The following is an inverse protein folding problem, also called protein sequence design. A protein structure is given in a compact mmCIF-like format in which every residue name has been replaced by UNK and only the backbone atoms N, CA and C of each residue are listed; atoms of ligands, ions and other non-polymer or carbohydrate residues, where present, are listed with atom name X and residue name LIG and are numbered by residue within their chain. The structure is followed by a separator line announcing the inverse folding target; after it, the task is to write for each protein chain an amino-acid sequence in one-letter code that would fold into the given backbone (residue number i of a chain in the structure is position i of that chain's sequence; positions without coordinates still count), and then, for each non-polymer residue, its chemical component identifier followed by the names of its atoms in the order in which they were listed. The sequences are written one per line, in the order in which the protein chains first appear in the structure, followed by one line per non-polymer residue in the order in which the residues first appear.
data_IF_274675411093
#
_entry.id   IF_274675411093
#
_cell.length_a   1.000
_cell.length_b   1.000
_cell.length_c   1.000
_cell.angle_alpha   90.00
_cell.angle_beta   90.00
_cell.angle_gamma   90.00
#
_symmetry.space_group_name_H-M   'P 1'
#
loop_
_entity.id
_entity.type
_entity.pdbx_description
1 polymer ?
#
# COMPACT_ATOMS: atom_id res chain seq x y z
N UNK A 1 -2.74 33.50 7.59
CA UNK A 1 -3.62 32.31 7.44
C UNK A 1 -2.69 31.05 6.55
N UNK A 2 -1.96 30.45 6.54
CA UNK A 2 -1.15 29.43 6.00
C UNK A 2 -2.12 28.70 5.06
N UNK A 3 -2.07 28.82 4.01
CA UNK A 3 -2.37 27.78 2.75
C UNK A 3 -1.67 26.52 2.79
N UNK A 4 -2.50 25.34 3.41
CA UNK A 4 -1.56 24.09 3.33
C UNK A 4 -1.68 23.23 2.50
N UNK A 5 -1.34 23.90 1.07
CA UNK A 5 -1.94 22.84 -0.07
C UNK A 5 -0.52 22.98 -1.14
N UNK A 6 0.74 21.79 -0.34
CA UNK A 6 1.65 21.57 -0.42
C UNK A 6 1.59 20.56 -1.15
N UNK A 7 1.45 20.79 -2.23
CA UNK A 7 0.72 19.60 -3.45
C UNK A 7 1.79 19.18 -4.37
N UNK A 8 3.11 19.33 -4.30
CA UNK A 8 4.39 18.62 -5.32
C UNK A 8 5.09 17.41 -4.56
N UNK A 9 3.99 16.15 -4.54
CA UNK A 9 4.72 14.76 -4.35
C UNK A 9 6.07 14.65 -4.55
N UNK A 10 7.62 13.99 -3.93
CA UNK A 10 8.39 14.39 -4.02
C UNK A 10 8.53 13.01 -5.32
N UNK A 11 8.75 13.56 -6.54
CA UNK A 11 8.83 12.13 -7.98
C UNK A 11 10.06 11.14 -6.82
N UNK A 12 10.14 10.23 -7.99
CA UNK A 12 10.90 9.22 -7.48
C UNK A 12 10.79 8.38 -6.38
N UNK A 13 9.53 8.51 -6.12
CA UNK A 13 8.90 7.59 -4.72
C UNK A 13 7.31 6.53 -5.39
N UNK A 14 7.52 5.76 -4.47
CA UNK A 14 6.74 4.58 -4.54
C UNK A 14 5.22 5.49 -3.36
N UNK A 15 4.18 5.18 -3.93
CA UNK A 15 2.63 5.43 -3.02
C UNK A 15 1.62 4.32 -2.92
N UNK A 16 1.42 4.47 -1.46
CA UNK A 16 0.34 3.18 -1.15
C UNK A 16 -1.13 4.60 -1.26
N UNK A 17 -1.86 4.53 -2.47
CA UNK A 17 -2.99 5.01 -2.35
C UNK A 17 -3.96 4.63 -2.20
N UNK A 18 -5.03 4.45 -0.88
CA UNK A 18 -6.49 4.33 -0.86
C UNK A 18 -7.31 5.22 -1.08
N UNK A 19 -8.92 4.45 -1.56
CA UNK A 19 -10.03 5.28 -1.51
C UNK A 19 -10.90 4.16 -1.35
N UNK A 20 -12.29 4.62 -0.49
CA UNK A 20 -13.23 4.55 0.00
C UNK A 20 -14.44 5.01 -0.55
N UNK A 21 -15.27 4.27 -1.23
CA UNK A 21 -16.77 4.80 -1.04
C UNK A 21 -17.50 4.97 0.00
N UNK A 22 -18.47 6.15 -0.26
CA UNK A 22 -19.46 6.45 0.55
C UNK A 22 -20.21 5.61 0.92
N UNK A 23 -20.95 5.52 2.22
CA UNK A 23 -21.57 4.96 3.21
C UNK A 23 -20.88 3.17 3.08
N UNK A 24 -20.17 3.01 2.82
CA UNK A 24 -19.34 1.64 2.98
C UNK A 24 -20.46 0.60 2.02
N UNK A 25 -21.21 1.25 1.04
CA UNK A 25 -21.88 -0.19 0.23
C UNK A 25 -21.10 -0.66 -0.91
N UNK A 26 -21.68 -2.06 -0.75
CA UNK A 26 -20.76 -2.31 -1.67
C UNK A 26 -21.13 -2.64 -3.21
N UNK A 27 -20.52 -1.55 -3.63
CA UNK A 27 -20.68 -0.95 -5.01
C UNK A 27 -20.57 -1.67 -6.47
N UNK A 28 -18.65 -1.91 -6.14
CA UNK A 28 -18.20 -2.31 -7.08
C UNK A 28 -18.21 -3.83 -7.17
N UNK A 29 -19.06 -4.61 -7.74
CA UNK A 29 -19.41 -5.87 -8.40
C UNK A 29 -18.42 -6.16 -9.34
N UNK A 30 -18.46 -7.20 -9.73
CA UNK A 30 -17.40 -8.20 -10.74
C UNK A 30 -17.50 -7.10 -11.85
N UNK A 31 -18.24 -6.92 -12.90
CA UNK A 31 -18.02 -6.28 -13.30
C UNK A 31 -17.92 -4.65 -13.27
N UNK A 32 -18.26 -4.03 -12.40
CA UNK A 32 -17.36 -2.70 -12.10
C UNK A 32 -15.68 -2.60 -11.75
N UNK A 33 -15.42 -3.75 -11.31
CA UNK A 33 -14.19 -3.58 -10.80
C UNK A 33 -13.31 -4.11 -12.44
N UNK A 34 -14.01 -5.09 -13.05
CA UNK A 34 -13.43 -5.05 -14.36
C UNK A 34 -12.75 -3.99 -15.42
N UNK A 35 -14.06 -3.15 -15.05
CA UNK A 35 -14.05 -1.78 -15.56
C UNK A 35 -13.10 -0.73 -14.83
N UNK A 36 -12.91 -0.82 -13.80
CA UNK A 36 -12.50 -0.10 -12.49
C UNK A 36 -10.95 -0.01 -13.33
N UNK A 37 -10.38 -1.35 -13.25
CA UNK A 37 -8.81 -1.73 -13.48
C UNK A 37 -8.58 -1.24 -14.73
N UNK A 38 -9.85 -1.24 -15.71
CA UNK A 38 -9.69 -0.52 -17.72
C UNK A 38 -8.97 1.04 -17.27
N UNK A 39 -9.95 1.38 -16.16
CA UNK A 39 -10.06 3.00 -16.11
C UNK A 39 -9.20 3.11 -15.54
N UNK A 40 -8.29 2.61 -14.38
CA UNK A 40 -7.17 2.51 -13.57
C UNK A 40 -5.98 2.65 -14.63
N UNK A 41 -5.50 1.77 -15.57
CA UNK A 41 -4.38 0.97 -16.62
C UNK A 41 -4.72 2.54 -17.32
N UNK A 42 -5.50 2.68 -18.05
CA UNK A 42 -5.51 4.43 -18.74
C UNK A 42 -5.34 5.22 -18.15
N UNK A 43 -5.84 5.54 -16.83
CA UNK A 43 -5.86 7.18 -16.45
C UNK A 43 -4.06 7.03 -16.04
N UNK A 44 -3.23 6.12 -15.36
CA UNK A 44 -1.75 5.64 -15.40
C UNK A 44 -0.73 5.84 -16.16
N UNK A 45 -1.46 5.53 -17.45
CA UNK A 45 -0.82 5.38 -18.86
C UNK A 45 -0.58 7.13 -19.07
N UNK A 46 -2.26 7.91 -18.95
CA UNK A 46 -1.91 9.36 -19.36
C UNK A 46 -1.48 10.32 -18.33
N UNK A 47 -1.36 9.79 -17.08
CA UNK A 47 -0.47 10.45 -15.38
C UNK A 47 1.25 10.08 -16.03
N UNK A 48 1.46 9.29 -16.43
CA UNK A 48 3.18 8.84 -16.71
C UNK A 48 2.87 8.10 -15.36
N UNK A 49 2.28 7.36 -14.77
CA UNK A 49 2.41 6.45 -13.43
C UNK A 49 2.82 5.03 -13.62
N UNK A 50 3.69 5.19 -12.90
CA UNK A 50 3.75 3.50 -12.93
C UNK A 50 3.07 2.26 -11.86
N UNK A 51 1.99 1.26 -12.46
CA UNK A 51 1.23 0.31 -11.31
C UNK A 51 2.54 -0.81 -10.57
N UNK A 52 2.61 -0.57 -9.57
CA UNK A 52 3.64 -1.50 -8.74
C UNK A 52 2.51 -2.64 -8.11
N UNK A 53 1.43 -2.64 -7.71
CA UNK A 53 0.41 -3.43 -7.66
C UNK A 53 -0.93 -3.00 -6.94
N UNK A 54 -2.43 -3.61 -6.95
CA UNK A 54 -3.49 -3.51 -6.54
C UNK A 54 -4.26 -4.12 -5.88
N UNK A 55 -5.45 -3.99 -5.27
CA UNK A 55 -6.62 -4.87 -5.04
C UNK A 55 -7.93 -4.12 -5.13
N UNK A 56 -8.50 -4.38 -5.89
CA UNK A 56 -9.85 -3.93 -5.88
C UNK A 56 -10.87 -3.66 -5.43
N UNK A 57 -11.45 -3.75 -3.57
CA UNK A 57 -12.35 -4.89 -2.71
C UNK A 57 -13.65 -4.39 -3.54
N UNK A 58 -14.96 -5.03 -2.82
CA UNK A 58 -16.10 -4.47 -3.45
C UNK A 58 -16.91 -3.09 -3.17
N UNK A 59 -16.01 -2.43 -1.81
CA UNK A 59 -15.90 -0.83 -1.42
C UNK A 59 -15.23 0.82 -1.39
N UNK A 60 -13.90 -0.23 -1.40
CA UNK A 60 -12.68 0.58 -1.68
C UNK A 60 -11.65 -0.36 -2.47
N UNK A 61 -10.42 0.17 -2.57
CA UNK A 61 -9.27 0.00 -3.77
C UNK A 61 -7.99 0.10 -2.79
N UNK A 62 -7.01 -0.41 -3.10
CA UNK A 62 -5.75 -0.13 -3.01
C UNK A 62 -5.15 -0.25 -4.29
N UNK A 63 -3.91 0.90 -4.34
CA UNK A 63 -3.18 1.07 -5.80
C UNK A 63 -1.71 1.52 -4.88
N UNK A 64 -0.97 0.58 -5.21
CA UNK A 64 0.76 0.84 -5.12
C UNK A 64 1.51 1.35 -6.29
N UNK A 65 1.87 2.76 -6.58
CA UNK A 65 2.08 3.07 -7.58
C UNK A 65 3.52 3.59 -7.22
N UNK A 66 4.11 3.64 -8.34
CA UNK A 66 5.65 4.56 -8.47
C UNK A 66 5.44 5.89 -9.40
N UNK A 67 5.53 6.91 -8.81
CA UNK A 67 5.87 8.05 -9.43
C UNK A 67 7.24 8.46 -9.76
N UNK A 68 7.24 8.27 -11.18
CA UNK A 68 8.92 8.35 -11.54
C UNK A 68 9.03 10.30 -11.78
N UNK A 69 10.19 10.87 -11.98
CA UNK A 69 10.77 11.76 -12.33
C UNK A 69 10.14 12.21 -13.31
N UNK A 70 9.27 13.62 -13.43
CA UNK A 70 9.04 14.81 -14.49
C UNK A 70 10.18 14.28 -16.14
N UNK A 71 9.23 14.06 -16.63
CA UNK A 71 9.87 14.53 -17.99
C UNK A 71 9.56 15.14 -18.84
N UNK A 72 10.39 16.10 -19.58
CA UNK A 72 9.58 17.07 -20.87
C UNK A 72 9.28 15.69 -21.80
N UNK A 73 7.87 16.04 -22.38
CA UNK A 73 7.01 15.57 -22.94
C UNK A 73 7.03 16.13 -24.33
N UNK A 74 7.41 15.95 -25.78
CA UNK A 74 6.85 16.31 -26.90
C UNK A 74 5.35 16.10 -27.44
N UNK A 75 4.70 16.98 -27.93
CA UNK A 75 3.52 17.07 -28.41
C UNK A 75 2.85 15.87 -28.70
N UNK A 76 3.55 14.55 -29.89
CA UNK A 76 3.40 13.35 -29.79
C UNK A 76 2.94 12.69 -28.46
N UNK A 77 3.97 12.68 -27.76
CA UNK A 77 3.53 11.51 -26.68
C UNK A 77 2.72 12.19 -25.25
N UNK A 78 2.32 13.57 -25.49
CA UNK A 78 1.11 13.98 -24.68
C UNK A 78 -0.46 13.63 -25.43
N UNK A 79 -0.21 14.00 -27.08
CA UNK A 79 -1.35 12.84 -27.54
C UNK A 79 -1.93 12.17 -27.55
N UNK A 80 -0.33 11.14 -27.76
CA UNK A 80 -0.88 9.60 -27.40
C UNK A 80 -1.26 9.36 -26.07
N UNK A 81 -1.02 9.47 -25.20
CA UNK A 81 -1.21 10.08 -23.35
C UNK A 81 -2.84 9.95 -23.53
N UNK A 82 -2.69 11.60 -24.01
CA UNK A 82 -4.29 11.85 -24.32
C UNK A 82 -5.30 11.19 -24.80
N UNK A 83 -5.22 10.02 -26.01
CA UNK A 83 -5.69 9.50 -26.52
C UNK A 83 -6.23 8.05 -25.57
N UNK A 84 -5.14 7.91 -24.69
CA UNK A 84 -5.67 6.76 -23.87
C UNK A 84 -6.36 7.11 -23.04
N UNK A 85 -6.42 8.79 -22.53
CA UNK A 85 -7.56 8.76 -21.47
C UNK A 85 -8.71 9.21 -22.38
N UNK A 86 -9.02 9.36 -22.99
CA UNK A 86 -9.73 10.37 -23.77
C UNK A 86 -10.54 9.30 -25.18
N UNK A 87 -9.48 8.79 -26.06
CA UNK A 87 -9.82 7.74 -27.13
C UNK A 87 -8.98 8.11 -28.11
N UNK A 88 -8.57 7.70 -28.91
CA UNK A 88 -7.99 8.17 -30.20
C UNK A 88 -8.48 9.06 -31.14
N UNK A 89 -10.02 8.28 -31.38
CA UNK A 89 -10.60 10.21 -32.30
C UNK A 89 -10.48 11.01 -31.63
N UNK A 90 -10.58 11.18 -29.96
CA UNK A 90 -10.01 12.56 -29.48
C UNK A 90 -8.95 13.37 -29.72
N UNK A 91 -7.74 12.69 -29.98
CA UNK A 91 -6.21 12.82 -29.85
C UNK A 91 -6.01 13.19 -31.42
N UNK A 92 -6.87 12.40 -32.20
CA UNK A 92 -6.84 13.28 -33.49
C UNK A 92 -7.55 14.31 -33.94
N UNK A 93 -8.47 14.19 -33.48
CA UNK A 93 -9.49 15.43 -33.66
C UNK A 93 -8.81 17.12 -32.98
N UNK A 94 -8.11 16.66 -31.65
CA UNK A 94 -6.83 17.92 -31.08
C UNK A 94 -5.97 17.99 -32.02
N UNK A 95 -4.89 17.02 -32.62
CA UNK A 95 -3.97 17.53 -33.42
C UNK A 95 -4.19 18.14 -34.70
N UNK A 96 -6.08 18.22 -35.19
CA UNK A 96 -5.92 18.46 -36.56
C UNK A 96 -6.22 20.25 -36.11
N UNK A 97 -7.21 20.34 -34.70
CA UNK A 97 -7.52 21.69 -34.34
C UNK A 97 -5.97 22.51 -33.84
N UNK A 98 -4.79 21.33 -33.38
CA UNK A 98 -3.24 22.59 -33.44
C UNK A 98 -3.04 22.63 -34.95
N UNK A 99 -3.03 21.73 -35.92
CA UNK A 99 -2.80 22.23 -37.12
C UNK A 99 -3.62 23.47 -37.92
N UNK A 100 -4.68 23.75 -37.45
CA UNK A 100 -5.73 24.62 -37.79
C UNK A 100 -5.36 26.44 -36.98
N UNK A 101 -5.19 25.60 -35.59
CA UNK A 101 -4.19 27.41 -34.88
C UNK A 101 -2.84 27.59 -35.14
N UNK A 102 -2.23 26.50 -35.44
CA UNK A 102 -0.67 26.67 -36.18
C UNK A 102 -0.64 27.76 -37.51
N UNK A 103 -1.72 27.60 -38.05
CA UNK A 103 -2.20 28.59 -39.37
C UNK A 103 -2.11 29.93 -39.07
N UNK A 104 -2.57 30.49 -38.14
CA UNK A 104 -2.77 31.43 -37.52
C UNK A 104 -1.28 32.57 -36.95
N UNK A 105 -0.17 31.45 -37.24
CA UNK A 105 1.02 32.18 -36.57
C UNK A 105 1.46 32.17 -35.19
N UNK A 106 1.94 32.91 -34.90
CA UNK A 106 2.73 33.25 -33.42
C UNK A 106 1.36 33.00 -32.20
N UNK A 107 0.53 33.20 -32.17
CA UNK A 107 -0.66 33.71 -31.93
C UNK A 107 -1.09 32.10 -31.67
N UNK A 108 -1.07 31.64 -32.70
CA UNK A 108 -1.61 30.20 -32.74
C UNK A 108 -0.67 29.13 -32.41
N UNK A 109 0.59 29.67 -32.13
CA UNK A 109 1.86 28.14 -31.55
C UNK A 109 1.22 28.65 -30.01
N UNK A 110 1.10 29.98 -29.90
CA UNK A 110 1.03 30.03 -28.26
C UNK A 110 -0.08 29.41 -27.78
N UNK A 111 -1.29 29.29 -28.62
CA UNK A 111 -2.54 28.45 -27.88
C UNK A 111 -2.29 27.19 -27.77
N UNK A 112 -1.87 26.76 -28.92
CA UNK A 112 -0.89 24.88 -28.79
C UNK A 112 -0.31 25.11 -27.95
N UNK A 113 0.66 25.79 -27.28
CA UNK A 113 1.47 25.37 -25.97
C UNK A 113 0.63 25.32 -25.01
N UNK A 114 0.05 26.30 -24.57
CA UNK A 114 -0.96 26.66 -23.24
C UNK A 114 -1.65 25.12 -23.39
N UNK A 115 -2.03 24.96 -24.54
CA UNK A 115 -3.34 23.50 -24.56
C UNK A 115 -2.67 22.26 -24.29
N UNK A 116 -1.55 22.15 -24.58
CA UNK A 116 -0.23 21.25 -24.36
C UNK A 116 0.19 20.89 -22.49
N UNK A 117 0.65 22.22 -22.47
CA UNK A 117 0.35 22.47 -21.12
C UNK A 117 -0.14 22.34 -20.04
N UNK A 118 -1.79 22.13 -20.21
CA UNK A 118 -2.79 22.26 -19.70
C UNK A 118 -2.72 20.55 -19.48
N UNK A 119 -2.35 20.08 -20.21
CA UNK A 119 -2.43 18.64 -20.27
C UNK A 119 -1.19 18.44 -19.95
N UNK A 120 -0.16 18.63 -20.16
CA UNK A 120 1.02 17.65 -19.21
C UNK A 120 0.89 18.57 -17.67
N UNK A 121 0.22 19.46 -17.13
CA UNK A 121 0.46 19.49 -16.16
C UNK A 121 -0.48 18.63 -14.97
N UNK A 122 -1.30 18.12 -15.79
CA UNK A 122 -1.50 16.73 -15.02
C UNK A 122 -1.20 15.54 -15.33
N UNK A 123 0.01 15.00 -16.00
CA UNK A 123 0.86 14.50 -15.94
C UNK A 123 1.90 14.26 -14.63
N UNK A 124 2.89 13.19 -14.16
CA UNK A 124 3.50 12.92 -12.77
C UNK A 124 3.36 13.30 -11.87
N UNK A 125 1.43 13.67 -11.63
CA UNK A 125 0.81 13.81 -10.40
C UNK A 125 -0.27 13.20 -10.05
N UNK A 126 0.37 12.27 -8.64
CA UNK A 126 -0.67 11.56 -8.30
C UNK A 126 -2.14 11.69 -7.92
N UNK A 127 -2.17 13.03 -7.70
CA UNK A 127 -3.28 14.26 -7.39
C UNK A 127 -4.14 13.79 -8.43
N UNK A 128 -3.67 14.27 -9.44
CA UNK A 128 -3.90 14.17 -11.05
C UNK A 128 -4.57 12.77 -11.11
N UNK A 129 -3.88 11.81 -10.95
CA UNK A 129 -4.20 10.38 -11.24
C UNK A 129 -5.25 10.33 -10.35
N UNK A 130 -5.29 10.20 -8.77
CA UNK A 130 -6.38 10.24 -8.29
C UNK A 130 -8.02 11.04 -8.54
N UNK A 131 -7.52 12.13 -9.11
CA UNK A 131 -8.54 12.60 -9.34
C UNK A 131 -9.62 12.07 -10.91
N UNK A 132 -8.52 12.35 -11.75
CA UNK A 132 -9.21 11.35 -13.05
C UNK A 132 -9.94 10.27 -12.54
N UNK A 133 -9.06 9.34 -12.35
CA UNK A 133 -9.61 7.38 -12.26
C UNK A 133 -10.91 7.83 -10.85
N UNK A 134 -11.36 8.76 -9.94
CA UNK A 134 -12.02 8.42 -9.21
C UNK A 134 -13.44 9.19 -10.19
N UNK A 135 -13.58 10.68 -11.02
CA UNK A 135 -14.09 11.10 -11.17
C UNK A 135 -14.91 9.97 -12.26
N UNK A 136 -13.62 9.53 -12.81
CA UNK A 136 -14.15 8.30 -14.11
C UNK A 136 -15.14 7.69 -13.71
N UNK A 137 -14.82 6.29 -12.70
CA UNK A 137 -15.45 5.33 -11.47
C UNK A 137 -16.79 6.10 -11.62
N UNK A 138 -16.86 7.25 -10.79
CA UNK A 138 -18.24 8.32 -10.05
C UNK A 138 -19.15 8.70 -11.44
N UNK A 139 -18.16 9.32 -12.86
CA UNK A 139 -19.20 8.96 -14.29
C UNK A 139 -20.00 8.18 -14.73
N UNK A 140 -19.11 6.98 -14.64
CA UNK A 140 -19.98 5.21 -14.95
C UNK A 140 -20.54 4.91 -13.54
N UNK A 141 -20.52 5.07 -12.66
CA UNK A 141 -21.72 4.92 -11.61
C UNK A 141 -22.82 5.24 -11.62
N UNK A 142 -22.54 6.57 -11.68
CA UNK A 142 -23.65 7.55 -12.03
C UNK A 142 -24.87 7.36 -13.01
N UNK A 143 -24.17 7.17 -14.07
CA UNK A 143 -24.68 6.85 -15.60
C UNK A 143 -25.41 5.52 -15.38
N UNK A 144 -24.79 4.18 -14.99
CA UNK A 144 -25.15 2.82 -14.92
C UNK A 144 -26.42 3.06 -13.98
N UNK A 145 -26.20 3.62 -12.58
CA UNK A 145 -27.11 3.79 -11.48
C UNK A 145 -28.24 4.42 -11.41
N UNK A 146 -28.00 5.48 -12.71
CA UNK A 146 -29.34 6.77 -12.48
C UNK A 146 -29.18 7.67 -11.20
N UNK A 147 -27.67 7.47 -10.48
CA UNK A 147 -27.58 8.27 -9.20
C UNK A 147 -26.98 9.10 -9.83
N UNK A 148 -27.36 10.47 -8.49
CA UNK A 148 -26.92 12.00 -8.35
C UNK A 148 -26.02 11.84 -7.09
N UNK A 149 -25.03 12.63 -7.36
CA UNK A 149 -23.91 12.81 -6.16
C UNK A 149 -22.67 11.95 -6.05
N UNK A 150 -22.43 12.42 -5.03
CA UNK A 150 -20.48 11.84 -4.65
C UNK A 150 -20.54 10.64 -4.25
N UNK A 151 -19.45 9.41 -4.85
CA UNK A 151 -19.15 8.02 -4.56
C UNK A 151 -18.54 8.09 -3.61
N UNK A 152 -17.28 9.21 -3.50
CA UNK A 152 -16.51 8.53 -2.39
C UNK A 152 -16.36 9.31 -1.41
N UNK A 153 -16.20 8.86 -0.14
CA UNK A 153 -15.71 9.02 1.09
C UNK A 153 -15.04 10.46 1.80
N UNK A 154 -14.05 10.75 0.91
CA UNK A 154 -12.78 11.63 1.16
C UNK A 154 -12.00 11.86 -0.26
N UNK A 155 -11.28 12.43 -0.04
CA UNK A 155 -10.22 12.71 -1.38
C UNK A 155 -9.28 11.71 -1.44
N UNK A 156 -8.79 11.20 -0.83
CA UNK A 156 -7.89 10.05 -0.81
C UNK A 156 -7.09 9.75 0.37
N UNK A 157 -6.46 8.35 0.93
CA UNK A 157 -5.28 8.58 1.81
C UNK A 157 -4.23 7.94 0.75
N UNK A 158 -2.82 8.55 1.32
CA UNK A 158 -1.67 8.78 0.36
C UNK A 158 -0.58 8.21 1.55
N UNK A 159 0.33 7.33 1.67
CA UNK A 159 1.44 6.85 2.40
C UNK A 159 2.80 6.59 0.95
N UNK A 160 3.66 7.67 1.76
CA UNK A 160 4.82 7.91 1.02
C UNK A 160 5.12 6.37 1.52
N UNK A 161 5.86 5.09 0.39
CA UNK A 161 6.89 4.25 1.06
C UNK A 161 7.83 4.58 1.11
N UNK A 162 8.62 5.24 -0.26
CA UNK A 162 10.02 5.67 -0.47
C UNK A 162 10.42 4.57 -1.69
N UNK A 163 11.68 4.02 -2.02
CA UNK A 163 12.51 3.01 -2.56
C UNK A 163 13.26 1.86 -1.96
N UNK A 164 12.72 2.15 -0.75
CA UNK A 164 13.04 0.12 -0.49
C UNK A 164 12.16 -0.64 -0.76
N UNK A 165 13.18 -1.81 -0.92
CA UNK A 165 12.59 -2.98 -1.77
C UNK A 165 11.77 -3.84 -0.29
N UNK A 166 12.52 -4.01 0.68
CA UNK A 166 11.35 -4.62 1.46
C UNK A 166 10.53 -3.77 2.02
N UNK A 167 10.38 -2.82 2.44
CA UNK A 167 8.96 -1.98 2.50
C UNK A 167 8.40 -1.70 1.16
N UNK A 168 8.16 -1.51 0.11
CA UNK A 168 7.55 -1.97 -1.30
C UNK A 168 7.26 -3.54 -1.25
N UNK A 169 7.69 -4.34 -0.91
CA UNK A 169 7.16 -5.62 -0.96
C UNK A 169 6.15 -5.67 0.21
N UNK A 170 6.36 -4.95 1.77
CA UNK A 170 5.88 -5.39 2.67
C UNK A 170 4.08 -4.85 2.50
N UNK A 171 4.53 -3.53 1.69
CA UNK A 171 3.22 -2.84 1.12
C UNK A 171 2.71 -3.51 0.02
N UNK A 172 3.76 -4.13 -0.84
CA UNK A 172 2.48 -5.05 -1.53
C UNK A 172 2.14 -6.34 -1.12
N UNK A 173 2.68 -6.53 -0.14
CA UNK A 173 2.18 -7.82 0.15
C UNK A 173 0.54 -7.59 1.49
N UNK A 174 0.84 -6.63 2.03
CA UNK A 174 -0.58 -5.90 2.44
C UNK A 174 -1.67 -5.53 1.70
N UNK A 175 -1.15 -5.18 0.97
CA UNK A 175 -2.40 -5.24 -0.22
C UNK A 175 -3.00 -6.50 -1.01
N UNK A 176 -2.15 -7.24 -1.29
CA UNK A 176 -2.21 -8.49 -2.06
C UNK A 176 -3.18 -9.24 -0.84
N UNK A 177 -3.21 -9.15 0.64
CA UNK A 177 -3.49 -9.78 1.45
C UNK A 177 -5.52 -9.80 2.25
N UNK A 178 -5.62 -8.46 1.45
CA UNK A 178 -6.70 -7.75 1.67
C UNK A 178 -8.44 -8.42 1.13
N UNK A 179 -7.97 -9.30 0.47
CA UNK A 179 -8.88 -10.34 0.15
C UNK A 179 -9.45 -11.41 1.38
N UNK A 180 -8.11 -11.88 1.96
CA UNK A 180 -7.90 -12.87 2.54
C UNK A 180 -8.23 -12.08 4.38
N UNK A 181 -8.12 -10.98 4.31
CA UNK A 181 -8.33 -10.39 6.30
C UNK A 181 -10.05 -9.80 5.67
N UNK A 182 -10.78 -10.02 4.47
CA UNK A 182 -12.29 -9.60 4.20
C UNK A 182 -12.65 -10.62 4.47
N UNK A 183 -12.28 -12.19 4.17
CA UNK A 183 -12.83 -13.40 4.43
C UNK A 183 -13.37 -13.55 2.41
N UNK A 184 -13.24 -13.09 1.95
CA UNK A 184 -13.05 -12.92 0.20
C UNK A 184 -12.93 -13.96 -0.49
N UNK A 185 -11.72 -14.73 -0.25
CA UNK A 185 -10.67 -15.94 -0.49
C UNK A 185 -9.90 -16.43 0.74
N UNK A 186 -9.96 -17.43 0.25
CA UNK A 186 -9.11 -18.75 1.66
C UNK A 186 -7.22 -18.54 0.75
N UNK A 187 -7.46 -18.02 -0.30
CA UNK A 187 -6.00 -18.06 -0.86
C UNK A 187 -5.70 -16.86 -1.37
N UNK A 188 -4.61 -16.71 -1.61
CA UNK A 188 -3.49 -15.50 -1.99
C UNK A 188 -3.92 -14.96 -3.77
N UNK A 189 -3.80 -16.05 -3.80
CA UNK A 189 -4.15 -16.16 -5.79
C UNK A 189 -5.66 -16.63 -6.31
N UNK A 190 -6.84 -16.67 -5.11
CA UNK A 190 -8.20 -16.74 -5.49
C UNK A 190 -8.98 -15.46 -5.60
N UNK A 191 -8.19 -14.12 -5.39
CA UNK A 191 -9.15 -13.00 -5.82
C UNK A 191 -8.77 -12.59 -7.10
N UNK A 192 -9.70 -12.51 -8.22
CA UNK A 192 -9.18 -12.22 -9.65
C UNK A 192 -9.25 -10.07 -9.38
N UNK A 193 -9.46 -9.70 -8.58
CA UNK A 193 -9.45 -8.27 -9.00
C UNK A 193 -8.37 -7.41 -7.76
N UNK A 194 -7.07 -8.95 -7.55
CA UNK A 194 -5.99 -8.30 -6.61
C UNK A 194 -5.11 -8.62 -8.29
N UNK A 195 -3.77 -7.66 -8.01
CA UNK A 195 -2.11 -8.10 -8.72
C UNK A 195 -1.89 -8.93 -8.70
N UNK A 196 -1.47 -9.37 -7.70
CA UNK A 196 -1.34 -10.83 -7.41
C UNK A 196 -1.25 -12.13 -8.38
N UNK A 197 -3.26 -12.43 -8.22
CA UNK A 197 -3.68 -13.35 -8.52
C UNK A 197 -3.46 -13.28 -10.54
N UNK A 198 -3.60 -11.55 -11.00
CA UNK A 198 -3.47 -10.96 -12.64
C UNK A 198 -2.11 -11.75 -12.65
N UNK A 199 -0.63 -11.75 -11.66
CA UNK A 199 0.24 -11.67 -12.18
C UNK A 199 0.24 -13.56 -12.14
N UNK A 200 -0.03 -14.47 -11.37
CA UNK A 200 -0.16 -15.85 -11.29
C UNK A 200 -1.07 -16.29 -12.75
N UNK A 201 -1.49 -15.17 -13.20
CA UNK A 201 -2.36 -15.48 -14.60
C UNK A 201 -1.68 -14.41 -15.91
N UNK A 202 -0.43 -14.48 -15.85
CA UNK A 202 0.82 -14.21 -16.28
C UNK A 202 -0.02 -12.81 -17.19
N UNK A 203 -0.53 -11.60 -16.04
CA UNK A 203 -0.72 -10.25 -16.66
C UNK A 203 0.56 -9.65 -17.16
N UNK A 204 0.82 -8.90 -18.27
CA UNK A 204 2.32 -8.52 -18.14
C UNK A 204 2.02 -7.03 -17.13
N UNK A 205 1.12 -6.28 -16.98
CA UNK A 205 1.12 -5.21 -15.98
C UNK A 205 1.46 -5.92 -14.97
N UNK A 206 0.76 -6.62 -14.37
CA UNK A 206 1.12 -7.06 -13.06
C UNK A 206 2.50 -7.81 -12.66
N UNK A 207 2.78 -8.08 -13.81
CA UNK A 207 4.11 -8.79 -14.32
C UNK A 207 5.73 -7.43 -14.11
N UNK A 208 5.02 -6.87 -14.26
CA UNK A 208 5.84 -5.52 -14.35
C UNK A 208 6.35 -4.63 -13.19
N UNK A 209 4.84 -5.23 -12.24
CA UNK A 209 5.34 -4.31 -10.89
C UNK A 209 5.64 -5.43 -10.26
N UNK A 210 5.58 -6.51 -9.87
CA UNK A 210 6.46 -7.42 -9.15
C UNK A 210 8.16 -7.89 -9.77
N UNK A 211 8.13 -7.86 -10.92
CA UNK A 211 9.80 -7.17 -11.45
C UNK A 211 10.69 -5.90 -10.76
N UNK A 212 9.36 -4.78 -10.80
CA UNK A 212 9.75 -3.43 -10.13
C UNK A 212 10.04 -3.63 -8.33
N UNK A 213 9.69 -4.76 -7.87
CA UNK A 213 9.53 -5.36 -6.26
C UNK A 213 11.40 -5.81 -6.71
N UNK A 214 10.96 -6.84 -7.08
CA UNK A 214 11.58 -8.42 -6.94
C UNK A 214 13.11 -8.48 -7.90
N UNK A 215 13.10 -7.45 -8.95
CA UNK A 215 14.55 -7.81 -9.65
C UNK A 215 13.66 -7.84 -11.21
N UNK A 216 14.46 -7.50 -12.20
CA UNK A 216 13.90 -8.36 -14.00
C UNK A 216 14.91 -9.35 -13.86
N UNK A 217 15.89 -9.71 -13.12
CA UNK A 217 16.82 -10.91 -13.11
C UNK A 217 16.41 -12.43 -12.70
N UNK A 218 15.47 -12.69 -12.00
CA UNK A 218 15.05 -13.66 -11.85
C UNK A 218 13.44 -14.52 -12.56
N UNK A 219 13.75 -15.57 -12.24
CA UNK A 219 12.51 -16.09 -12.69
C UNK A 219 10.86 -15.44 -11.65
N UNK A 220 9.86 -16.51 -12.80
CA UNK A 220 8.93 -15.98 -12.32
C UNK A 220 8.38 -16.66 -10.73
N UNK A 221 8.78 -17.85 -11.01
CA UNK A 221 8.92 -18.88 -9.53
C UNK A 221 9.73 -18.61 -8.24
N UNK A 222 10.94 -17.83 -8.58
CA UNK A 222 11.59 -17.14 -7.36
C UNK A 222 10.44 -16.01 -6.99
N UNK A 223 10.51 -14.90 -8.39
CA UNK A 223 9.57 -14.20 -7.26
C UNK A 223 8.46 -14.49 -6.92
N UNK A 224 7.35 -15.47 -7.03
CA UNK A 224 5.95 -16.13 -6.53
C UNK A 224 7.04 -16.63 -4.69
N UNK A 225 8.24 -17.33 -4.68
CA UNK A 225 8.44 -17.68 -3.48
C UNK A 225 8.60 -16.77 -2.78
N UNK A 226 9.29 -15.63 -3.35
CA UNK A 226 9.69 -14.88 -2.58
C UNK A 226 8.60 -13.61 -2.28
N UNK A 227 7.42 -13.24 -3.08
CA UNK A 227 6.20 -12.81 -2.72
C UNK A 227 5.52 -13.69 -1.16
N UNK A 228 5.33 -14.79 -1.56
CA UNK A 228 4.66 -15.71 -0.81
C UNK A 228 4.82 -15.52 0.50
N UNK A 229 6.45 -15.89 0.81
CA UNK A 229 6.94 -15.38 1.90
C UNK A 229 6.78 -14.36 2.57
N UNK A 230 6.39 -13.08 2.05
CA UNK A 230 6.14 -11.84 2.75
C UNK A 230 4.52 -11.87 2.98
N UNK A 231 4.03 -12.39 2.22
CA UNK A 231 2.73 -13.02 2.16
C UNK A 231 2.49 -13.84 3.62
N UNK A 232 2.56 -14.93 3.91
CA UNK A 232 2.90 -15.95 5.18
C UNK A 232 3.40 -15.28 6.10
N UNK A 233 4.34 -14.53 6.33
CA UNK A 233 4.46 -13.68 6.87
C UNK A 233 3.50 -12.25 7.83
N UNK A 234 2.66 -11.71 7.18
CA UNK A 234 1.75 -10.69 7.43
C UNK A 234 0.71 -11.62 8.01
N UNK A 235 0.16 -12.86 7.06
CA UNK A 235 -0.83 -13.38 7.15
C UNK A 235 -1.08 -13.65 8.79
N UNK A 236 0.58 -14.26 9.32
CA UNK A 236 0.81 -14.81 10.77
C UNK A 236 0.84 -13.64 11.99
N UNK A 237 1.47 -12.51 11.27
CA UNK A 237 0.94 -11.46 12.15
C UNK A 237 -0.27 -11.14 11.98
N UNK A 238 -0.89 -11.17 11.12
CA UNK A 238 -2.46 -10.32 11.43
C UNK A 238 -3.26 -11.80 12.10
N UNK A 239 -2.61 -12.81 12.24
CA UNK A 239 -3.55 -13.94 12.67
C UNK A 239 -3.41 -13.90 14.24
N UNK A 240 -2.45 -13.47 14.56
CA UNK A 240 -1.99 -13.24 16.15
C UNK A 240 -2.68 -11.95 16.62
N UNK A 241 -2.55 -10.71 15.71
CA UNK A 241 -2.98 -9.44 15.92
C UNK A 241 -4.78 -9.39 16.11
N UNK A 242 -5.26 -10.67 15.69
CA UNK A 242 -6.53 -10.65 15.60
C UNK A 242 -6.80 -11.43 16.87
N UNK A 243 -6.29 -12.43 17.52
CA UNK A 243 -6.19 -13.23 18.59
C UNK A 243 -6.24 -12.58 19.74
N UNK A 244 -5.24 -11.89 19.43
CA UNK A 244 -4.72 -10.28 20.86
C UNK A 244 -6.22 -9.47 21.02
N UNK A 245 -6.48 -9.21 20.06
CA UNK A 245 -8.01 -7.95 19.59
C UNK A 245 -9.26 -8.93 20.30
N UNK A 246 -9.34 -10.50 20.30
CA UNK A 246 -10.43 -10.82 21.08
C UNK A 246 -9.96 -11.42 21.89
N UNK A 247 -8.67 -11.79 22.71
CA UNK A 247 -8.59 -11.55 23.90
C UNK A 247 -8.44 -10.36 24.66
N UNK A 248 -8.41 -9.63 24.76
CA UNK A 248 -8.45 -8.67 24.94
C UNK A 248 -9.96 -7.99 25.11
N UNK A 249 -10.95 -8.32 24.37
CA UNK A 249 -12.48 -7.75 24.38
C UNK A 249 -12.88 -8.70 25.27
N UNK A 250 -12.30 -10.28 25.27
CA UNK A 250 -13.17 -11.24 26.18
C UNK A 250 -12.96 -10.79 27.47
N UNK A 251 -11.18 -10.34 27.60
CA UNK A 251 -11.12 -9.93 29.43
C UNK A 251 -11.73 -8.92 29.84
N UNK A 252 -12.16 -7.94 28.62
CA UNK A 252 -12.77 -6.94 28.94
C UNK A 252 -14.11 -6.99 29.60
N UNK A 253 -14.23 -8.11 29.39
CA UNK A 253 -15.94 -8.90 29.61
C UNK A 253 -16.87 -8.74 28.43
N UNK A 254 -16.48 -8.07 27.14
CA UNK A 254 -17.06 -8.13 25.82
C UNK A 254 -17.40 -9.74 25.21
N UNK A 255 -18.80 -9.85 24.62
CA UNK A 255 -18.48 -11.00 23.95
C UNK A 255 -18.22 -10.74 22.55
N UNK A 256 -16.77 -11.29 22.45
CA UNK A 256 -16.23 -11.24 21.20
C UNK A 256 -16.33 -12.51 19.83
N UNK A 257 -16.97 -11.88 18.61
CA UNK A 257 -17.47 -12.84 17.68
C UNK A 257 -16.29 -13.58 17.31
N UNK A 258 -16.31 -15.08 16.53
CA UNK A 258 -15.95 -15.97 15.98
C UNK A 258 -14.86 -14.99 14.81
N UNK A 259 -13.42 -15.22 14.96
CA UNK A 259 -12.67 -14.27 13.79
C UNK A 259 -12.21 -15.72 12.50
N UNK A 260 -12.84 -15.25 11.43
CA UNK A 260 -12.13 -16.64 10.19
C UNK A 260 -10.54 -16.42 10.22
N UNK A 261 -9.71 -15.57 10.51
CA UNK A 261 -8.77 -15.91 10.46
C UNK A 261 -7.36 -16.72 11.56
N UNK A 262 -8.83 -16.04 12.87
CA UNK A 262 -7.75 -16.61 13.90
C UNK A 262 -8.28 -18.46 14.34
N UNK A 263 -7.77 -19.08 15.45
CA UNK A 263 -7.99 -19.83 16.47
C UNK A 263 -8.66 -19.49 17.74
N UNK A 264 -9.55 -20.37 18.42
CA UNK A 264 -9.78 -20.86 19.42
C UNK A 264 -8.64 -20.83 20.54
N UNK A 265 -7.88 -21.70 19.95
CA UNK A 265 -6.16 -21.98 20.59
C UNK A 265 -5.16 -20.78 21.06
N UNK A 266 -5.30 -19.97 19.46
CA UNK A 266 -4.47 -19.18 19.13
C UNK A 266 -5.40 -18.12 20.56
N UNK A 267 -6.37 -17.26 20.52
CA UNK A 267 -6.86 -16.95 21.24
C UNK A 267 -6.74 -17.04 22.62
N UNK A 268 -6.87 -18.29 22.92
CA UNK A 268 -6.16 -18.45 24.64
C UNK A 268 -4.62 -18.74 24.84
N UNK A 269 -4.03 -19.31 23.91
CA UNK A 269 -2.62 -18.28 23.84
C UNK A 269 -2.15 -17.00 23.98
N UNK A 270 -3.02 -16.30 22.91
CA UNK A 270 -2.82 -14.71 23.48
C UNK A 270 -3.49 -13.98 24.51
N UNK A 271 -4.11 -14.79 25.36
CA UNK A 271 -5.17 -14.55 26.70
C UNK A 271 -3.74 -14.57 27.96
N UNK A 272 -3.15 -15.93 27.28
CA UNK A 272 -2.36 -16.43 28.41
C UNK A 272 -0.84 -15.78 28.28
N UNK A 273 -0.20 -14.66 27.44
CA UNK A 273 0.74 -13.81 26.96
C UNK A 273 0.55 -12.79 27.58
N UNK A 274 -0.72 -12.43 27.46
CA UNK A 274 -1.79 -10.75 28.20
C UNK A 274 -1.08 -10.97 29.58
N UNK A 275 -1.70 -12.02 30.21
CA UNK A 275 -1.83 -12.38 31.44
C UNK A 275 0.06 -12.23 32.41
N UNK A 276 0.67 -12.88 31.58
CA UNK A 276 2.29 -12.84 31.98
C UNK A 276 2.37 -11.82 31.72
N UNK A 277 2.50 -10.85 30.58
CA UNK A 277 2.75 -9.60 30.48
C UNK A 277 1.92 -8.53 31.30
N UNK A 278 0.82 -8.48 32.13
CA UNK A 278 0.11 -8.04 33.25
C UNK A 278 0.90 -8.12 34.80
N UNK A 279 0.83 -9.68 34.87
CA UNK A 279 1.83 -10.22 36.10
C UNK A 279 3.58 -9.31 36.07
N UNK A 280 3.82 -9.48 35.36
CA UNK A 280 5.47 -9.24 35.07
C UNK A 280 5.30 -7.54 35.10
N UNK A 281 4.37 -6.54 34.91
CA UNK A 281 4.38 -5.00 35.20
C UNK A 281 3.86 -5.14 36.48
N UNK A 282 3.07 -5.70 36.94
CA UNK A 282 3.08 -5.53 38.59
C UNK A 282 4.02 -5.52 39.25
N UNK A 283 4.73 -6.66 38.75
CA UNK A 283 5.84 -7.11 40.03
C UNK A 283 7.00 -5.51 39.68
N UNK A 284 7.25 -4.87 38.93
CA UNK A 284 7.91 -4.12 38.33
C UNK A 284 7.49 -2.83 38.91
N UNK A 285 6.32 -2.70 39.24
CA UNK A 285 5.06 -1.47 39.94
C UNK A 285 5.00 -1.66 41.46
N UNK A 286 5.12 -2.60 42.22
CA UNK A 286 5.95 -3.18 43.43
C UNK A 286 6.79 -3.49 43.81
N UNK A 287 7.84 -2.37 42.90
CA UNK A 287 9.67 -1.81 43.33
C UNK A 287 9.29 -0.82 43.94
N UNK A 288 9.25 -0.38 44.76
CA UNK A 288 9.41 0.79 45.69
C UNK A 288 10.23 2.01 45.17
N UNK A 289 11.57 1.87 44.76
CA UNK A 289 12.42 2.79 44.03
C UNK A 289 12.69 2.90 42.91
N UNK A 290 12.70 3.92 42.38
CA UNK A 290 13.03 4.71 40.95
C UNK A 290 14.36 4.08 40.27
N UNK A 291 15.24 3.80 41.06
CA UNK A 291 17.20 2.99 40.75
C UNK A 291 16.21 1.71 40.65
N UNK A 292 15.67 0.83 41.49
CA UNK A 292 14.85 -0.28 41.28
C UNK A 292 14.33 -0.85 39.71
N UNK A 293 13.53 0.23 39.92
CA UNK A 293 12.61 0.23 38.64
C UNK A 293 13.54 0.10 36.96
N UNK A 294 14.54 1.09 37.04
CA UNK A 294 15.53 1.26 35.83
C UNK A 294 16.43 -0.17 36.17
N UNK A 295 16.76 -0.41 36.77
CA UNK A 295 17.89 -1.41 37.42
C UNK A 295 17.08 -2.90 37.16
N UNK A 296 16.02 -2.81 37.43
CA UNK A 296 14.88 -4.09 36.84
C UNK A 296 14.41 -4.20 35.41
N UNK A 297 14.17 -3.61 34.66
CA UNK A 297 14.11 -2.94 33.25
C UNK A 297 15.22 -2.82 32.57
N UNK A 298 16.43 -2.65 33.11
CA UNK A 298 17.70 -3.03 32.57
C UNK A 298 18.54 -4.23 32.57
N UNK A 299 17.95 -5.04 33.60
CA UNK A 299 18.41 -6.79 33.54
C UNK A 299 17.13 -7.70 33.03
N UNK A 300 15.86 -7.45 32.52
CA UNK A 300 15.18 -7.64 31.96
C UNK A 300 15.56 -7.44 30.28
N UNK A 301 15.87 -6.21 29.49
CA UNK A 301 16.63 -5.95 28.85
C UNK A 301 17.60 -6.94 28.08
N UNK A 302 18.70 -6.83 29.32
CA UNK A 302 19.91 -7.49 29.15
C UNK A 302 19.78 -9.44 28.82
N UNK A 303 18.74 -9.69 30.29
CA UNK A 303 18.54 -11.18 29.86
C UNK A 303 17.75 -11.37 28.41
N UNK A 304 16.97 -10.73 28.13
CA UNK A 304 16.08 -11.18 26.94
C UNK A 304 16.99 -10.55 25.60
N UNK A 305 18.05 -9.63 25.87
CA UNK A 305 18.85 -9.50 24.33
C UNK A 305 19.81 -10.79 24.85
N UNK A 306 20.43 -11.01 25.59
CA UNK A 306 21.37 -12.49 25.75
C UNK A 306 20.65 -13.66 25.11
N UNK A 307 19.37 -14.37 25.65
CA UNK A 307 18.64 -15.25 25.35
C UNK A 307 18.15 -15.42 24.14
N UNK A 308 17.80 -14.22 23.22
CA UNK A 308 18.12 -13.90 21.90
C UNK A 308 19.04 -14.53 21.08
N UNK A 309 20.24 -14.31 21.76
CA UNK A 309 21.36 -14.28 21.25
C UNK A 309 22.05 -15.80 21.16
N UNK A 310 21.49 -16.07 21.85
CA UNK A 310 21.64 -17.93 22.26
C UNK A 310 20.98 -18.36 21.67
N UNK A 311 19.83 -18.29 21.15
CA UNK A 311 18.94 -18.73 20.61
C UNK A 311 18.86 -18.67 19.10
N UNK A 312 19.80 -17.52 18.76
CA UNK A 312 19.92 -17.46 17.32
C UNK A 312 21.29 -16.86 16.78
N UNK A 313 22.28 -18.01 17.43
CA UNK A 313 23.59 -17.63 17.20
C UNK A 313 24.36 -16.95 15.70
N UNK A 314 23.29 -16.97 14.96
CA UNK A 314 23.50 -16.78 13.48
C UNK A 314 23.08 -15.24 12.89
N UNK A 315 21.92 -14.50 13.51
CA UNK A 315 21.72 -13.46 14.02
C UNK A 315 22.27 -12.17 13.92
N UNK A 316 22.56 -11.54 13.02
CA UNK A 316 23.52 -9.52 13.39
C UNK A 316 22.60 -8.84 14.93
N UNK A 317 23.12 -8.75 15.40
CA UNK A 317 22.65 -7.81 16.54
C UNK A 317 21.55 -6.74 16.11
N UNK A 318 22.02 -5.91 14.70
CA UNK A 318 21.03 -5.38 14.37
C UNK A 318 19.96 -5.77 14.17
N UNK A 319 19.52 -7.22 13.71
CA UNK A 319 18.46 -8.41 13.50
C UNK A 319 18.02 -8.46 14.82
N UNK A 320 18.39 -8.63 15.36
CA UNK A 320 17.91 -8.95 16.73
C UNK A 320 17.04 -8.21 17.85
N UNK A 321 17.80 -6.43 17.44
CA UNK A 321 17.30 -5.25 17.85
C UNK A 321 16.05 -5.23 17.25
N UNK A 322 16.10 -5.31 15.97
CA UNK A 322 14.93 -4.97 15.74
C UNK A 322 13.32 -6.14 15.76
N UNK A 323 14.06 -7.41 16.17
CA UNK A 323 13.28 -8.04 16.39
C UNK A 323 12.57 -8.11 17.81
N UNK A 324 13.42 -7.29 18.84
CA UNK A 324 12.97 -6.91 20.06
C UNK A 324 12.81 -5.55 19.80
N UNK A 325 12.29 -5.27 19.06
CA UNK A 325 11.76 -3.24 19.04
C UNK A 325 12.75 -2.45 19.64
N UNK A 326 14.25 -2.59 19.74
CA UNK A 326 14.58 -1.53 20.45
C UNK A 326 15.92 -1.22 19.69
N UNK A 327 16.51 -0.27 19.69
CA UNK A 327 17.54 0.17 19.49
C UNK A 327 18.47 -0.44 18.98
N UNK A 328 19.27 -0.82 17.74
CA UNK A 328 21.04 -1.15 17.43
C UNK A 328 21.68 -1.37 18.37
N UNK A 329 21.92 0.16 19.21
CA UNK A 329 22.61 0.64 19.90
C UNK A 329 22.50 0.21 21.55
N UNK A 330 21.65 -0.19 21.13
CA UNK A 330 20.77 -1.00 22.72
C UNK A 330 21.16 -2.16 22.76
N UNK A 331 21.74 -3.10 21.83
CA UNK A 331 22.06 -4.20 21.82
C UNK A 331 23.63 -4.46 21.68
N UNK A 332 24.03 -3.25 20.78
CA UNK A 332 25.40 -3.62 21.20
C UNK A 332 25.89 -3.10 21.97
N UNK A 333 25.17 -2.01 23.01
CA UNK A 333 25.52 -1.54 24.28
C UNK A 333 25.98 -2.71 25.18
N UNK A 334 24.98 -3.53 25.24
CA UNK A 334 24.80 -5.16 25.86
C UNK A 334 25.67 -5.49 25.67
N UNK A 335 25.95 -6.22 24.37
CA UNK A 335 27.39 -6.88 23.86
C UNK A 335 28.36 -6.57 24.60
N UNK A 336 28.70 -5.25 24.87
CA UNK A 336 30.05 -4.78 24.84
C UNK A 336 30.02 -5.09 26.69
N UNK A 337 29.09 -5.21 27.56
CA UNK A 337 29.12 -5.24 28.75
C UNK A 337 29.45 -6.60 28.97
N UNK A 338 29.44 -7.75 27.83
CA UNK A 338 29.23 -9.11 28.13
C UNK A 338 30.73 -10.24 27.79
N UNK A 339 31.52 -8.60 26.99
CA UNK A 339 32.71 -9.26 26.71
C UNK A 339 34.14 -9.03 27.76
N UNK A 340 33.58 -8.39 28.74
CA UNK A 340 34.40 -8.23 30.22
C UNK A 340 33.93 -8.82 30.87
#
# INVERSE_FOLDING_TARGET
MANSNNRIKEPDTVHHLVSRIAHRVYFLKDEERDEFIGMMRRTAEFCGIELIGWCIMTNHFHILAYLPKPQQLDEEEILRRYGMLKGQAAASALSTTFDTWRREGESGENRVKDELDKISDRMYDIGSFMKILKQWVTMEYNRRYSHKGTLWESAYYDRVIGLSVSKIAECLGYIHLNPIRAAASDSFDGYFWSSYTAFIRGNPLAEKGMRFVYGDDISRDEIICRHNEVLYSLLEKEKLRRAEEIARKRAAGYDAPIDPLTSEAMVIQAAAHLEKVRAAAVELHESDDIKGRKEKRRFLMESTVRESIERNPNVSPAQIADMLGVSPRTVYRILAKLRH
#
